data_IF_014080557445
#
_entry.id   IF_014080557445
#
_cell.length_a   1.000
_cell.length_b   1.000
_cell.length_c   1.000
_cell.angle_alpha   90.00
_cell.angle_beta   90.00
_cell.angle_gamma   90.00
#
_symmetry.space_group_name_H-M   'P 1'
#
loop_
_entity.id
_entity.type
_entity.pdbx_description
1 polymer ?
#
# COMPACT_ATOMS: atom_id res chain seq x y z
N UNK A 1 -10.03 5.09 23.56
CA UNK A 1 -9.36 4.59 22.76
C UNK A 1 -9.94 3.20 22.52
N UNK A 2 -9.50 2.45 21.33
CA UNK A 2 -10.40 1.64 20.74
C UNK A 2 -9.09 0.83 19.96
N UNK A 3 -10.16 -0.30 19.16
CA UNK A 3 -8.79 -1.46 18.52
C UNK A 3 -8.88 -1.91 17.72
N UNK A 4 -8.39 -1.89 16.29
CA UNK A 4 -8.64 -2.49 15.16
C UNK A 4 -7.67 -3.45 14.19
N UNK A 5 -7.62 -4.34 13.23
CA UNK A 5 -6.66 -5.14 12.84
C UNK A 5 -5.19 -5.17 13.26
N UNK A 6 -5.14 -5.23 14.96
CA UNK A 6 -4.07 -4.85 15.67
C UNK A 6 -3.63 -3.57 15.40
N UNK A 7 -4.21 -2.63 15.67
CA UNK A 7 -3.55 -1.27 16.03
C UNK A 7 -4.17 -0.76 16.98
N UNK A 8 -4.04 0.27 17.72
CA UNK A 8 -4.16 0.70 18.90
C UNK A 8 -4.85 2.88 17.90
N UNK A 9 -6.36 2.70 18.15
CA UNK A 9 -6.73 4.14 17.55
C UNK A 9 -7.17 5.09 18.54
N UNK A 10 -7.21 6.65 18.74
CA UNK A 10 -6.92 7.17 19.83
C UNK A 10 -7.46 8.63 19.19
N UNK A 11 -8.69 8.76 19.50
CA UNK A 11 -9.32 9.97 19.69
C UNK A 11 -9.38 10.99 20.55
N UNK A 12 -9.00 12.21 20.96
CA UNK A 12 -9.04 13.42 21.53
C UNK A 12 -10.37 13.69 21.83
N UNK A 13 -11.15 13.63 21.02
CA UNK A 13 -12.45 14.01 21.26
C UNK A 13 -13.07 13.13 22.28
N UNK A 14 -13.81 13.60 23.16
CA UNK A 14 -14.55 12.26 23.98
C UNK A 14 -15.86 12.00 23.38
N UNK A 15 -16.31 12.85 22.42
CA UNK A 15 -17.77 12.73 21.82
C UNK A 15 -17.88 11.94 20.49
N UNK A 16 -16.09 11.49 20.01
CA UNK A 16 -16.64 10.66 18.87
C UNK A 16 -17.94 9.73 18.35
N UNK A 17 -17.13 9.47 17.31
CA UNK A 17 -18.36 8.27 16.95
C UNK A 17 -17.32 6.96 17.15
N UNK A 18 -18.36 5.65 17.62
CA UNK A 18 -17.78 4.36 17.33
C UNK A 18 -16.69 4.43 16.36
N UNK A 19 -15.64 3.57 16.49
CA UNK A 19 -14.51 3.04 16.02
C UNK A 19 -14.76 2.25 14.46
N UNK A 20 -15.63 1.29 15.11
CA UNK A 20 -16.33 0.79 14.00
C UNK A 20 -17.20 1.05 12.89
N UNK A 21 -18.02 2.52 13.48
CA UNK A 21 -18.66 2.95 12.33
C UNK A 21 -18.08 4.01 11.85
N UNK A 22 -16.91 4.48 12.03
CA UNK A 22 -16.02 5.29 11.47
C UNK A 22 -15.48 4.86 10.10
N UNK A 23 -14.73 3.31 11.01
CA UNK A 23 -13.95 2.38 9.62
C UNK A 23 -14.68 2.27 8.25
N UNK A 24 -15.82 2.30 8.62
CA UNK A 24 -16.65 1.83 7.85
C UNK A 24 -16.66 2.25 6.11
N UNK A 25 -16.25 1.88 5.33
CA UNK A 25 -16.59 0.19 4.57
C UNK A 25 -15.40 -0.51 4.88
N UNK A 26 -14.85 0.50 5.43
CA UNK A 26 -13.22 -0.06 5.05
C UNK A 26 -12.59 -1.69 5.94
N UNK A 27 -13.16 -1.38 7.33
CA UNK A 27 -13.47 -2.21 8.02
C UNK A 27 -13.71 -3.89 7.22
N UNK A 28 -14.92 -3.82 6.94
CA UNK A 28 -15.65 -4.87 6.38
C UNK A 28 -14.84 -5.70 5.11
N UNK A 29 -14.31 -4.58 4.40
CA UNK A 29 -13.41 -4.68 3.40
C UNK A 29 -12.18 -5.31 4.03
N UNK A 30 -11.24 -5.10 4.76
CA UNK A 30 -9.73 -5.44 5.42
C UNK A 30 -10.36 -6.81 6.36
N UNK A 31 -11.10 -6.82 7.11
CA UNK A 31 -11.60 -7.70 8.02
C UNK A 31 -10.96 -9.49 7.96
N UNK A 32 -11.38 -9.86 6.70
CA UNK A 32 -10.92 -10.66 5.78
C UNK A 32 -9.49 -11.04 5.78
N UNK A 33 -8.85 -10.49 5.66
CA UNK A 33 -7.15 -10.02 5.72
C UNK A 33 -6.39 -10.59 7.03
N UNK A 34 -7.41 -10.53 8.45
CA UNK A 34 -6.55 -10.74 9.53
C UNK A 34 -5.51 -10.39 9.65
N UNK A 35 -5.30 -9.05 9.19
CA UNK A 35 -4.16 -8.16 9.55
C UNK A 35 -3.17 -8.04 10.99
N UNK A 36 -4.65 -8.07 12.18
CA UNK A 36 -3.98 -8.30 13.61
C UNK A 36 -3.51 -9.69 13.84
N UNK A 37 -3.26 -10.82 12.80
CA UNK A 37 -1.98 -11.79 12.64
C UNK A 37 -1.01 -11.71 12.59
N UNK A 38 -0.96 -10.65 11.82
CA UNK A 38 0.88 -10.07 11.50
C UNK A 38 1.78 -9.52 12.37
N UNK A 39 3.08 -9.26 12.22
CA UNK A 39 3.44 -8.62 12.54
C UNK A 39 5.51 -7.96 12.32
N UNK A 40 5.88 -7.08 13.07
CA UNK A 40 6.53 -6.45 12.33
C UNK A 40 8.02 -6.97 11.60
N UNK A 41 7.94 -6.89 10.56
CA UNK A 41 9.00 -7.13 9.57
C UNK A 41 9.87 -6.25 10.09
N UNK A 42 9.99 -5.01 9.52
CA UNK A 42 10.99 -4.20 10.45
C UNK A 42 9.56 -2.63 9.87
N UNK A 43 10.26 -1.56 10.99
CA UNK A 43 9.65 -0.11 10.91
C UNK A 43 10.60 0.93 11.13
N UNK A 44 10.18 2.22 10.15
CA UNK A 44 11.32 2.69 9.88
C UNK A 44 10.75 4.15 9.95
N UNK A 45 11.07 4.89 10.23
CA UNK A 45 10.25 6.82 10.30
C UNK A 45 11.92 7.91 10.10
N UNK A 46 10.95 9.26 9.43
CA UNK A 46 11.82 9.91 8.80
C UNK A 46 11.03 11.51 8.89
N UNK A 47 12.24 12.60 9.47
CA UNK A 47 11.23 13.44 8.99
C UNK A 47 11.80 13.66 7.54
N UNK A 48 10.25 14.41 6.72
CA UNK A 48 10.11 14.95 5.54
C UNK A 48 10.01 16.66 5.26
N UNK A 49 10.45 16.82 4.32
CA UNK A 49 10.47 18.67 4.21
C UNK A 49 9.02 18.96 3.37
N UNK A 50 8.15 18.18 3.73
CA UNK A 50 6.63 18.06 3.23
C UNK A 50 5.29 17.88 4.05
N UNK A 51 4.17 19.04 3.46
CA UNK A 51 3.27 18.65 4.47
C UNK A 51 2.74 17.38 4.34
N UNK A 52 2.04 16.80 5.93
CA UNK A 52 1.74 15.45 5.77
C UNK A 52 0.97 15.07 4.99
N UNK A 53 -0.06 16.41 4.11
CA UNK A 53 -0.82 15.82 3.04
C UNK A 53 -0.05 15.24 2.16
N UNK A 54 0.87 16.21 1.41
CA UNK A 54 1.37 15.77 0.65
C UNK A 54 2.09 14.43 0.76
N UNK A 55 2.75 14.14 1.69
CA UNK A 55 3.29 12.94 2.05
C UNK A 55 2.00 11.59 1.71
N UNK A 56 0.79 12.10 2.16
CA UNK A 56 -0.08 10.78 2.23
C UNK A 56 -0.58 11.09 0.62
N UNK A 57 -0.57 12.13 -0.22
CA UNK A 57 -0.99 12.51 -1.53
C UNK A 57 0.12 10.96 -1.98
N UNK A 58 1.27 10.67 -1.71
CA UNK A 58 2.09 10.54 -3.01
C UNK A 58 1.37 8.41 -3.03
N UNK A 59 0.96 8.46 -1.52
CA UNK A 59 0.64 6.76 -1.22
C UNK A 59 -0.57 6.64 -1.85
N UNK A 60 -1.40 7.37 -1.98
CA UNK A 60 -3.20 7.22 -2.12
C UNK A 60 -3.65 7.01 -3.23
N UNK A 61 -2.65 7.42 -4.40
CA UNK A 61 -2.36 6.90 -5.69
C UNK A 61 -1.27 5.97 -6.73
N UNK A 62 -1.34 5.98 -7.80
CA UNK A 62 -1.01 4.95 -8.40
C UNK A 62 -0.30 5.15 -9.98
N UNK A 63 -0.60 7.08 -10.18
CA UNK A 63 -0.95 7.46 -11.19
C UNK A 63 0.88 7.61 -11.79
N UNK A 64 1.61 8.10 -10.54
CA UNK A 64 2.43 8.33 -10.30
C UNK A 64 4.17 6.91 -10.75
N UNK A 65 3.42 5.96 -10.46
CA UNK A 65 3.99 5.21 -10.41
C UNK A 65 4.92 4.59 -11.72
N UNK A 66 3.96 4.50 -13.28
CA UNK A 66 4.34 4.59 -14.35
C UNK A 66 6.02 5.60 -14.54
N UNK A 67 5.96 6.43 -14.15
CA UNK A 67 6.99 7.27 -14.28
C UNK A 67 8.07 7.28 -13.50
N UNK A 68 7.38 7.45 -12.12
CA UNK A 68 9.08 7.43 -10.86
C UNK A 68 9.61 6.35 -10.57
N UNK A 69 8.65 5.02 -11.21
CA UNK A 69 9.46 3.98 -10.85
C UNK A 69 9.52 3.01 -11.91
N UNK A 70 9.99 3.38 -13.16
CA UNK A 70 10.43 3.28 -14.72
C UNK A 70 10.58 1.65 -14.77
N UNK A 71 11.65 0.89 -13.32
CA UNK A 71 11.72 -0.27 -12.99
C UNK A 71 10.84 -1.34 -12.92
N UNK A 72 9.62 -0.71 -12.61
CA UNK A 72 8.54 -2.25 -12.59
C UNK A 72 7.67 -2.41 -14.55
N UNK A 73 7.86 -0.91 -14.78
CA UNK A 73 7.74 -1.23 -16.11
C UNK A 73 7.85 -2.61 -17.17
N UNK A 74 9.33 -3.18 -17.01
CA UNK A 74 9.72 -4.37 -16.95
C UNK A 74 8.60 -5.67 -17.05
N UNK A 75 7.85 -5.15 -16.17
CA UNK A 75 6.57 -6.34 -15.79
C UNK A 75 5.35 -5.91 -15.92
N UNK A 76 5.24 -5.08 -17.22
CA UNK A 76 3.95 -4.52 -17.74
C UNK A 76 3.67 -2.92 -16.94
N UNK A 77 2.37 -2.66 -18.10
CA UNK A 77 1.63 -1.38 -17.70
C UNK A 77 0.59 -1.64 -16.82
N UNK A 78 1.01 -0.96 -15.65
CA UNK A 78 -0.18 -1.19 -14.54
C UNK A 78 -0.87 -0.05 -14.27
N UNK A 79 -1.93 0.45 -15.07
CA UNK A 79 -3.21 0.90 -15.03
C UNK A 79 -3.92 1.02 -13.74
N UNK A 80 -3.84 2.14 -13.02
CA UNK A 80 -4.70 1.87 -11.62
C UNK A 80 -5.44 2.83 -11.79
N UNK A 81 -6.29 2.62 -10.65
CA UNK A 81 -7.34 3.43 -10.12
C UNK A 81 -7.51 3.99 -8.80
N UNK A 82 -8.22 4.95 -8.23
CA UNK A 82 -8.50 5.16 -7.01
C UNK A 82 -10.26 5.29 -7.32
N UNK A 83 -10.59 5.08 -5.53
CA UNK A 83 -12.05 5.07 -5.51
C UNK A 83 -12.45 6.05 -4.05
N UNK A 84 -13.51 6.87 -3.58
CA UNK A 84 -13.98 6.98 -2.31
C UNK A 84 -14.91 6.13 -1.82
N UNK A 85 -14.09 6.27 -0.84
CA UNK A 85 -15.19 4.99 0.23
C UNK A 85 -15.83 5.90 1.12
N UNK A 86 -16.54 6.41 1.39
CA UNK A 86 -17.38 7.77 2.86
C UNK A 86 -15.71 8.40 3.32
N UNK A 87 -15.52 8.20 3.88
CA UNK A 87 -14.34 9.16 4.91
C UNK A 87 -12.86 8.15 4.26
N UNK A 88 -13.00 7.04 3.72
CA UNK A 88 -11.50 6.79 3.32
C UNK A 88 -11.55 6.54 2.18
N UNK A 89 -11.11 5.67 1.30
CA UNK A 89 -10.15 5.19 -0.38
C UNK A 89 -9.33 4.04 -0.02
N UNK A 90 -9.93 4.16 -1.57
CA UNK A 90 -9.05 2.66 -1.57
C UNK A 90 -8.40 2.73 -3.07
N UNK A 91 -7.62 2.14 -3.43
CA UNK A 91 -6.68 2.46 -4.71
C UNK A 91 -6.11 0.62 -5.27
N UNK A 92 -6.36 0.73 -6.79
CA UNK A 92 -6.23 -0.62 -7.35
C UNK A 92 -5.84 -0.61 -8.64
N UNK A 93 -5.34 -1.90 -9.67
CA UNK A 93 -4.92 -1.80 -10.69
C UNK A 93 -6.60 -2.28 -11.54
N UNK A 94 -6.28 -1.76 -12.91
CA UNK A 94 -7.18 -2.30 -13.64
C UNK A 94 -6.95 -3.66 -13.90
N UNK A 95 -8.01 -4.71 -13.82
CA UNK A 95 -7.54 -6.58 -13.90
C UNK A 95 -7.79 -6.49 -15.79
N UNK A 96 -6.75 -7.05 -16.62
CA UNK A 96 -6.61 -7.69 -17.93
C UNK A 96 -8.11 -8.12 -18.03
N UNK A 97 -8.34 -7.71 -19.27
CA UNK A 97 -9.83 -8.04 -19.70
C UNK A 97 -10.58 -9.39 -20.06
N UNK A 98 -10.94 -9.99 -19.09
CA UNK A 98 -11.61 -11.30 -18.99
C UNK A 98 -11.02 -11.97 -17.37
N UNK A 99 -10.25 -11.06 -16.47
CA UNK A 99 -10.11 -11.88 -15.59
C UNK A 99 -10.42 -10.90 -14.10
N UNK A 100 -11.30 -10.30 -14.20
CA UNK A 100 -12.23 -9.67 -13.80
C UNK A 100 -12.32 -10.45 -11.80
N UNK A 101 -12.79 -11.63 -12.24
CA UNK A 101 -12.66 -12.41 -10.87
C UNK A 101 -11.41 -13.01 -10.42
N UNK A 102 -10.58 -12.81 -10.82
CA UNK A 102 -9.25 -13.31 -10.81
C UNK A 102 -8.58 -12.07 -10.03
N UNK A 103 -8.75 -11.27 -9.45
CA UNK A 103 -8.38 -9.35 -9.02
C UNK A 103 -7.57 -10.08 -7.92
N UNK A 104 -6.70 -10.86 -8.03
CA UNK A 104 -5.04 -10.98 -7.41
C UNK A 104 -4.50 -9.85 -7.52
N UNK A 105 -4.23 -9.48 -5.90
CA UNK A 105 -2.93 -8.64 -6.06
C UNK A 105 -2.03 -8.57 -6.65
N UNK A 106 -1.37 -10.11 -7.17
CA UNK A 106 -0.04 -10.25 -7.34
C UNK A 106 0.13 -9.95 -9.12
N UNK A 107 0.94 -9.61 -9.40
CA UNK A 107 1.45 -9.31 -11.00
C UNK A 107 2.31 -10.09 -11.75
N UNK A 108 1.78 -10.50 -12.66
CA UNK A 108 2.92 -11.44 -13.45
C UNK A 108 3.72 -10.69 -14.41
N UNK A 109 4.90 -10.73 -14.81
CA UNK A 109 5.66 -10.09 -15.53
C UNK A 109 5.40 -10.29 -17.15
N UNK A 110 6.07 -9.46 -17.98
CA UNK A 110 6.02 -10.12 -19.63
C UNK A 110 6.61 -11.26 -19.84
N UNK A 111 6.16 -12.06 -20.72
CA UNK A 111 7.29 -13.02 -20.68
C UNK A 111 6.43 -14.62 -20.17
N UNK A 112 7.81 -15.56 -20.32
CA UNK A 112 6.73 -16.80 -19.97
C UNK A 112 6.61 -16.43 -18.17
N UNK A 113 5.30 -16.87 -17.79
CA UNK A 113 4.53 -16.48 -16.42
C UNK A 113 5.29 -17.07 -14.94
N UNK A 114 6.40 -18.23 -15.62
CA UNK A 114 6.96 -18.91 -14.55
C UNK A 114 8.60 -18.54 -14.48
N UNK A 115 9.00 -17.90 -15.27
CA UNK A 115 10.17 -17.08 -14.95
C UNK A 115 9.75 -15.56 -14.95
N UNK A 116 8.89 -14.35 -15.22
CA UNK A 116 8.78 -13.11 -14.99
C UNK A 116 8.08 -13.02 -13.72
N UNK A 117 7.37 -14.18 -13.23
CA UNK A 117 7.13 -14.11 -11.44
C UNK A 117 8.71 -14.25 -10.42
N UNK A 118 9.69 -14.87 -11.01
CA UNK A 118 10.21 -15.11 -9.99
C UNK A 118 11.09 -14.06 -9.64
N UNK A 119 11.43 -13.95 -10.91
CA UNK A 119 12.05 -12.32 -11.20
C UNK A 119 11.32 -10.66 -10.35
N UNK A 120 9.97 -11.33 -10.63
CA UNK A 120 9.69 -9.79 -9.88
C UNK A 120 9.75 -10.34 -8.31
N UNK A 121 9.54 -11.14 -7.82
CA UNK A 121 9.14 -11.55 -6.33
C UNK A 121 11.16 -11.36 -6.08
N UNK A 122 11.68 -11.80 -6.52
CA UNK A 122 13.51 -11.85 -6.45
C UNK A 122 13.45 -9.79 -6.34
N UNK A 123 13.44 -9.47 -7.38
CA UNK A 123 13.22 -7.82 -7.35
C UNK A 123 12.77 -7.05 -6.48
N UNK A 124 11.44 -7.53 -6.09
CA UNK A 124 10.37 -6.70 -4.67
C UNK A 124 11.08 -7.49 -3.52
N UNK A 125 11.57 -8.46 -3.19
CA UNK A 125 12.45 -8.73 -2.03
C UNK A 125 13.81 -7.86 -1.71
N UNK A 126 14.53 -7.57 -2.79
CA UNK A 126 15.71 -6.83 -3.09
C UNK A 126 16.01 -5.42 -2.80
N UNK A 127 14.64 -4.94 -3.51
CA UNK A 127 15.02 -3.67 -4.08
C UNK A 127 13.89 -2.33 -3.09
N UNK A 128 12.83 -3.88 -2.60
CA UNK A 128 11.79 -3.06 -1.45
C UNK A 128 11.79 -3.47 -0.41
N UNK A 129 11.69 -4.92 -0.12
CA UNK A 129 11.61 -6.43 0.98
C UNK A 129 10.60 -5.51 1.94
N UNK A 130 9.22 -5.26 1.02
CA UNK A 130 7.55 -4.51 1.93
C UNK A 130 6.95 -5.44 1.35
N UNK A 131 6.40 -5.80 0.16
CA UNK A 131 5.21 -6.70 -0.38
C UNK A 131 5.81 -8.15 -0.78
N UNK A 132 6.56 -8.54 -0.64
CA UNK A 132 6.72 -10.23 -0.35
C UNK A 132 7.05 -11.19 0.72
N UNK A 133 7.54 -12.60 0.41
CA UNK A 133 7.88 -13.28 1.71
C UNK A 133 8.88 -14.10 1.21
N UNK A 134 9.44 -14.56 2.00
CA UNK A 134 10.64 -15.30 1.78
C UNK A 134 10.10 -16.79 0.93
N UNK A 135 8.62 -16.87 1.77
CA UNK A 135 8.34 -18.14 0.77
C UNK A 135 7.96 -18.07 -0.47
N UNK A 136 7.29 -17.22 -0.83
CA UNK A 136 6.57 -16.58 -1.98
C UNK A 136 7.56 -16.14 -2.87
N UNK A 137 8.99 -15.77 -2.70
CA UNK A 137 9.93 -15.59 -3.03
C UNK A 137 10.59 -17.37 -3.97
N UNK A 138 10.74 -18.08 -2.44
CA UNK A 138 11.11 -19.82 -3.08
C UNK A 138 10.10 -20.29 -3.79
N UNK A 139 8.72 -20.55 -3.74
CA UNK A 139 7.74 -21.04 -4.48
C UNK A 139 8.06 -20.52 -5.73
N UNK A 140 8.24 -19.07 -5.97
CA UNK A 140 8.39 -19.03 -7.54
C UNK A 140 9.41 -19.38 -8.23
N UNK A 141 10.69 -19.06 -7.59
CA UNK A 141 11.73 -19.63 -8.10
C UNK A 141 11.69 -21.20 -8.48
N UNK A 142 10.84 -22.20 -8.03
CA UNK A 142 10.83 -23.55 -8.47
C UNK A 142 9.54 -23.49 -9.66
N UNK A 143 9.15 -22.61 -10.11
CA UNK A 143 8.03 -22.41 -11.44
C UNK A 143 8.49 -23.19 -12.38
N UNK A 144 9.59 -22.92 -12.85
CA UNK A 144 10.36 -23.17 -14.24
C UNK A 144 10.55 -25.17 -13.76
N UNK A 145 10.83 -25.33 -12.54
CA UNK A 145 11.08 -26.70 -12.51
C UNK A 145 9.61 -27.73 -12.15
N UNK A 146 8.99 -27.14 -12.00
CA UNK A 146 7.69 -27.78 -11.35
C UNK A 146 6.24 -27.57 -12.56
N UNK A 147 6.53 -26.57 -13.34
CA UNK A 147 5.67 -26.36 -14.20
C UNK A 147 5.85 -26.97 -15.69
N UNK A 148 5.51 -27.22 -16.90
CA UNK A 148 5.76 -27.28 -18.12
C UNK A 148 6.36 -25.57 -18.94
N UNK A 149 6.65 -26.23 -20.06
CA UNK A 149 6.62 -24.22 -21.11
C UNK A 149 5.43 -24.58 -21.01
N UNK A 150 5.21 -22.84 -21.64
CA UNK A 150 3.69 -22.33 -22.29
C UNK A 150 2.75 -22.51 -21.27
N UNK A 151 2.80 -23.12 -19.74
CA UNK A 151 1.67 -23.01 -18.85
C UNK A 151 1.10 -21.47 -18.61
N UNK A 152 -0.20 -21.65 -18.74
CA UNK A 152 -0.97 -20.27 -18.72
C UNK A 152 -0.63 -19.49 -17.58
N UNK A 153 -0.57 -17.79 -17.34
CA UNK A 153 -0.57 -16.90 -16.71
C UNK A 153 -1.61 -17.43 -15.57
N UNK A 154 -2.22 -17.67 -15.46
CA UNK A 154 -3.46 -17.60 -14.63
C UNK A 154 -3.14 -19.06 -13.21
N UNK A 155 -2.98 -20.36 -14.05
CA UNK A 155 -2.46 -21.63 -14.13
C UNK A 155 -1.03 -21.63 -13.39
N UNK A 156 -0.01 -20.76 -13.59
CA UNK A 156 1.14 -19.95 -13.17
C UNK A 156 0.94 -19.98 -11.82
N UNK A 157 0.01 -18.40 -11.75
CA UNK A 157 -0.46 -17.90 -10.32
C UNK A 157 -0.65 -18.86 -9.51
N UNK A 158 -2.06 -19.49 -10.11
CA UNK A 158 -2.89 -20.56 -9.32
C UNK A 158 -1.46 -21.77 -8.15
N UNK A 159 -0.81 -21.90 -8.74
CA UNK A 159 -0.06 -23.24 -8.47
C UNK A 159 0.98 -22.78 -7.39
N UNK A 160 1.69 -21.32 -7.48
CA UNK A 160 2.49 -20.88 -7.15
C UNK A 160 2.00 -20.10 -5.94
N UNK A 161 0.67 -19.66 -5.59
CA UNK A 161 -0.02 -19.40 -4.38
C UNK A 161 -0.24 -20.28 -3.65
N UNK A 162 -0.09 -21.56 -4.43
CA UNK A 162 -0.78 -22.90 -3.62
C UNK A 162 0.11 -23.62 -3.07
N UNK A 163 1.32 -24.15 -4.09
CA UNK A 163 2.51 -24.05 -3.08
C UNK A 163 3.38 -23.10 -1.86
N UNK A 164 3.39 -21.53 -2.46
CA UNK A 164 3.78 -21.18 -1.20
C UNK A 164 3.09 -21.42 0.15
N UNK A 165 0.93 -21.54 -0.26
CA UNK A 165 0.47 -21.53 0.91
C UNK A 165 0.63 -22.90 1.54
N UNK A 166 1.24 -24.32 0.79
CA UNK A 166 1.35 -25.20 1.55
C UNK A 166 2.90 -25.47 2.55
N UNK A 167 3.76 -24.39 1.78
CA UNK A 167 4.95 -24.55 2.50
C UNK A 167 5.15 -23.70 3.71
N UNK A 168 4.10 -22.87 3.69
CA UNK A 168 3.63 -21.70 4.86
C UNK A 168 2.84 -22.54 5.77
N UNK A 169 2.04 -23.48 5.70
CA UNK A 169 0.83 -24.00 6.07
C UNK A 169 2.20 -25.36 6.70
N UNK A 170 2.89 -25.73 6.18
CA UNK A 170 3.67 -26.73 6.95
C UNK A 170 4.79 -26.21 8.04
N UNK A 171 5.08 -24.93 8.18
CA UNK A 171 5.70 -24.23 8.95
C UNK A 171 4.89 -23.57 10.01
N UNK A 172 3.04 -23.82 9.98
CA UNK A 172 1.91 -22.95 11.38
C UNK A 172 1.92 -21.61 10.44
N UNK A 173 2.26 -21.22 9.68
CA UNK A 173 1.82 -19.77 8.72
C UNK A 173 0.22 -20.28 8.72
N UNK A 174 -0.50 -19.82 8.81
CA UNK A 174 -1.90 -19.96 8.36
C UNK A 174 -2.38 -18.17 7.06
N UNK A 175 -2.14 -18.43 5.86
CA UNK A 175 -3.17 -17.04 5.28
C UNK A 175 -4.21 -17.46 5.63
N UNK A 176 -5.23 -15.72 5.59
CA UNK A 176 -6.26 -15.56 5.64
C UNK A 176 -6.98 -16.45 3.89
N UNK A 177 -8.49 -16.72 4.23
CA UNK A 177 -9.47 -17.18 2.66
C UNK A 177 -10.41 -15.83 2.76
N UNK A 178 -10.05 -15.34 1.68
CA UNK A 178 -10.66 -13.95 1.55
C UNK A 178 -11.84 -14.26 0.76
N UNK A 179 -13.23 -13.90 0.75
CA UNK A 179 -14.61 -14.41 0.35
C UNK A 179 -13.68 -13.22 -1.50
N UNK A 180 -14.29 -14.10 -2.79
CA UNK A 180 -14.07 -13.27 -4.28
C UNK A 180 -14.82 -11.71 -4.07
N UNK A 181 -15.97 -11.90 -3.66
CA UNK A 181 -16.50 -10.28 -3.32
C UNK A 181 -15.56 -9.68 -3.35
N UNK A 182 -15.22 -10.07 -1.89
CA UNK A 182 -14.44 -8.80 -0.88
C UNK A 182 -13.12 -8.81 -1.91
N UNK A 183 -12.41 -9.47 -1.80
CA UNK A 183 -10.86 -9.41 -2.55
C UNK A 183 -10.97 -8.87 -3.83
N UNK A 184 -12.05 -8.64 -4.52
CA UNK A 184 -12.20 -8.31 -5.92
C UNK A 184 -12.98 -6.73 -5.74
N UNK A 185 -13.24 -6.12 -4.50
CA UNK A 185 -13.22 -4.93 -3.54
C UNK A 185 -12.60 -3.91 -3.44
N UNK A 186 -11.43 -5.25 -2.39
CA UNK A 186 -10.36 -4.43 -1.76
C UNK A 186 -9.58 -3.92 -2.72
N UNK A 187 -9.11 -3.79 -3.61
CA UNK A 187 -7.90 -3.39 -4.71
C UNK A 187 -6.64 -3.42 -3.76
N UNK A 188 -5.53 -2.54 -3.97
CA UNK A 188 -4.20 -3.15 -3.38
C UNK A 188 -3.62 -2.50 -1.75
N UNK A 189 -4.69 -1.21 -1.84
CA UNK A 189 -3.97 -0.53 -0.86
C UNK A 189 -5.15 0.47 0.07
N UNK A 190 -5.39 0.75 1.30
CA UNK A 190 -6.73 1.53 1.99
C UNK A 190 -5.75 3.08 2.55
N UNK A 191 -6.70 3.98 1.69
CA UNK A 191 -6.64 5.38 3.06
C UNK A 191 -7.19 5.43 4.12
N UNK A 192 -6.97 4.96 5.28
CA UNK A 192 -7.78 5.50 6.31
C UNK A 192 -7.60 6.72 7.01
N UNK A 193 -8.41 7.36 6.46
CA UNK A 193 -8.74 8.96 6.96
C UNK A 193 -8.43 8.90 7.92
N UNK A 194 -7.49 10.01 8.85
CA UNK A 194 -6.52 11.15 7.79
C UNK A 194 -4.99 10.99 7.18
N UNK A 195 -4.83 10.25 7.68
CA UNK A 195 -3.73 9.73 7.61
C UNK A 195 -2.56 8.47 8.15
N UNK A 196 -3.51 7.44 7.92
CA UNK A 196 -2.89 6.08 7.72
C UNK A 196 -3.42 5.46 6.46
N UNK A 197 -2.57 4.39 6.01
CA UNK A 197 -2.53 4.12 4.85
C UNK A 197 -2.11 2.18 5.50
N UNK A 198 -3.22 1.74 4.32
CA UNK A 198 -3.09 -0.05 4.91
C UNK A 198 -2.85 -0.43 3.35
N UNK A 199 -1.31 -1.02 3.02
CA UNK A 199 -1.02 -1.76 1.57
C UNK A 199 -1.82 -3.61 2.23
N UNK A 200 -2.83 -4.18 2.23
CA UNK A 200 -2.64 -5.40 2.57
C UNK A 200 -2.71 -6.32 1.66
N UNK A 201 -2.08 -7.45 2.31
CA UNK A 201 -1.49 -8.26 1.57
C UNK A 201 -2.34 -9.87 2.23
N UNK A 202 -2.10 -11.07 1.59
CA UNK A 202 -2.25 -11.97 1.96
C UNK A 202 -1.33 -12.61 3.38
N UNK A 203 0.13 -12.06 3.00
CA UNK A 203 1.40 -12.61 4.22
C UNK A 203 1.64 -11.66 4.17
N UNK A 204 1.81 -10.19 4.07
CA UNK A 204 1.89 -9.23 4.21
C UNK A 204 1.65 -8.15 4.28
N UNK A 205 1.37 -6.94 5.08
CA UNK A 205 1.10 -5.50 4.45
C UNK A 205 2.06 -4.44 4.70
N UNK A 206 2.08 -3.24 3.73
CA UNK A 206 2.78 -2.33 4.03
C UNK A 206 2.22 -1.22 3.96
N UNK A 207 2.44 -0.53 5.60
CA UNK A 207 1.92 0.47 5.82
C UNK A 207 2.68 2.08 5.86
N UNK A 208 2.16 2.90 5.92
CA UNK A 208 2.51 4.40 5.58
C UNK A 208 1.67 5.31 6.88
N UNK A 209 2.06 6.07 7.83
CA UNK A 209 1.51 7.23 8.36
C UNK A 209 2.35 8.51 8.19
N UNK A 210 1.71 9.52 8.49
CA UNK A 210 2.24 11.06 8.22
C UNK A 210 1.75 11.60 9.21
N UNK A 211 2.30 12.07 10.00
CA UNK A 211 1.68 13.17 10.83
C UNK A 211 2.33 14.48 10.75
N UNK A 212 2.23 15.76 11.46
CA UNK A 212 2.50 17.28 12.00
C UNK A 212 3.98 17.16 12.40
N UNK A 213 4.99 17.30 11.88
CA UNK A 213 5.98 17.84 12.84
C UNK A 213 5.46 18.40 13.97
N UNK A 214 6.03 18.10 14.96
CA UNK A 214 5.64 18.89 16.46
C UNK A 214 6.24 20.17 16.58
N UNK A 215 7.01 20.65 15.60
CA UNK A 215 7.06 22.10 15.63
C UNK A 215 5.66 22.72 15.26
N UNK A 216 4.74 22.08 14.33
CA UNK A 216 3.95 22.92 13.80
C UNK A 216 4.08 23.49 12.31
N UNK A 217 5.52 23.31 12.18
CA UNK A 217 6.00 23.85 10.72
C UNK A 217 5.18 22.69 9.82
N UNK A 218 4.53 23.48 8.67
CA UNK A 218 3.37 22.88 7.72
C UNK A 218 4.00 22.59 6.96
N UNK A 219 5.35 22.73 6.51
CA UNK A 219 6.51 21.96 5.57
C UNK A 219 7.55 20.82 6.33
N UNK A 220 6.67 20.39 7.12
CA UNK A 220 7.59 19.18 7.69
C UNK A 220 6.29 17.99 8.67
N UNK A 221 6.99 16.78 7.81
CA UNK A 221 5.96 15.80 8.80
C UNK A 221 7.22 15.09 9.35
N UNK A 222 6.62 14.40 10.22
CA UNK A 222 7.06 12.85 10.53
C UNK A 222 6.29 11.76 9.49
N UNK A 223 6.99 11.05 8.99
CA UNK A 223 6.55 9.69 8.13
C UNK A 223 7.34 8.73 8.53
N UNK A 224 6.24 7.47 8.31
CA UNK A 224 6.43 6.30 8.93
C UNK A 224 6.37 4.99 7.85
N UNK A 225 7.15 4.39 7.52
CA UNK A 225 6.47 3.60 7.16
C UNK A 225 7.16 1.84 7.97
N UNK A 226 6.14 0.56 7.86
CA UNK A 226 6.01 -0.08 8.47
C UNK A 226 5.90 -1.53 7.68
N UNK A 227 6.29 -2.37 7.51
CA UNK A 227 6.32 -4.12 7.08
C UNK A 227 5.76 -4.75 8.31
N UNK A 228 4.69 -5.57 7.73
CA UNK A 228 3.85 -6.59 8.22
C UNK A 228 4.34 -8.25 7.68
N UNK A 229 4.35 -8.90 8.16
CA UNK A 229 4.46 -10.26 7.74
C UNK A 229 3.79 -11.75 8.95
N UNK A 230 3.36 -12.36 8.21
CA UNK A 230 2.79 -13.70 8.98
C UNK A 230 3.43 -14.67 9.33
N UNK A 231 4.34 -15.11 10.59
CA UNK A 231 5.03 -15.59 11.16
C UNK A 231 4.72 -17.09 11.79
N UNK A 232 5.74 -18.15 11.81
CA UNK A 232 5.19 -19.16 12.73
C UNK A 232 5.08 -18.38 14.44
N UNK A 233 4.56 -19.06 15.11
CA UNK A 233 4.18 -18.59 16.48
C UNK A 233 5.63 -18.92 17.24
N UNK A 234 6.37 -17.36 18.04
CA UNK A 234 7.13 -17.31 18.45
C UNK A 234 8.60 -17.11 17.67
N UNK A 235 8.30 -16.93 16.46
CA UNK A 235 9.57 -16.82 15.34
C UNK A 235 9.31 -15.43 14.58
N UNK A 236 8.46 -14.70 15.65
CA UNK A 236 8.22 -13.04 14.42
C UNK A 236 9.60 -12.74 15.24
N UNK A 237 10.41 -11.83 14.22
CA UNK A 237 11.23 -11.13 15.02
C UNK A 237 10.87 -10.07 15.53
N UNK A 238 12.22 -9.55 16.49
CA UNK A 238 11.94 -8.41 17.58
C UNK A 238 12.31 -7.11 16.66
N UNK A 239 11.46 -6.37 16.90
CA UNK A 239 12.23 -4.70 15.83
C UNK A 239 11.47 -3.57 16.75
N UNK A 240 12.25 -2.67 16.43
CA UNK A 240 12.09 -1.29 16.93
C UNK A 240 11.54 -0.11 15.88
N UNK A 241 11.52 0.59 16.12
CA UNK A 241 11.04 2.34 15.29
C UNK A 241 12.33 2.75 14.67
N UNK A 242 13.19 2.57 13.96
CA UNK A 242 14.27 2.93 13.61
C UNK A 242 14.27 4.12 12.98
N UNK A 243 14.50 5.19 13.71
CA UNK A 243 14.96 6.27 12.50
C UNK A 243 16.28 6.49 11.47
N UNK A 244 15.38 6.51 10.26
CA UNK A 244 16.14 6.42 9.63
C UNK A 244 16.26 6.85 8.31
N UNK A 245 17.35 8.55 7.85
CA UNK A 245 17.40 9.33 7.13
C UNK A 245 17.24 9.06 5.61
N UNK A 246 16.90 9.71 5.28
CA UNK A 246 16.03 10.00 3.62
C UNK A 246 17.09 9.47 2.67
N UNK A 247 18.40 10.03 2.77
CA UNK A 247 19.31 8.81 2.39
C UNK A 247 19.88 8.03 2.32
N UNK A 248 19.32 7.66 3.48
CA UNK A 248 20.16 5.97 3.90
C UNK A 248 20.00 5.21 2.75
N UNK A 249 21.03 3.86 2.41
CA UNK A 249 20.73 2.84 1.77
C UNK A 249 19.96 1.70 2.36
N UNK A 250 19.27 1.98 3.54
CA UNK A 250 18.07 1.30 4.28
C UNK A 250 17.06 1.54 3.65
N UNK A 251 16.66 2.52 2.28
CA UNK A 251 15.69 2.54 1.81
C UNK A 251 15.60 1.59 0.51
N UNK A 252 16.12 1.17 0.43
CA UNK A 252 16.09 0.55 -0.63
C UNK A 252 16.36 1.31 -2.31
N UNK A 253 16.01 1.10 -3.25
CA UNK A 253 15.76 1.82 -4.63
C UNK A 253 14.22 2.37 -4.93
N UNK A 254 13.53 1.94 -4.48
CA UNK A 254 12.14 2.19 -4.54
C UNK A 254 11.28 3.66 -4.28
N UNK A 255 11.71 3.59 -2.21
CA UNK A 255 11.23 4.66 -1.28
C UNK A 255 11.95 5.82 -1.60
N UNK A 256 13.32 5.94 -2.02
CA UNK A 256 13.67 6.85 -1.91
C UNK A 256 13.63 8.14 -3.49
N UNK A 257 12.87 7.37 -4.15
CA UNK A 257 12.18 7.88 -5.88
C UNK A 257 11.05 8.65 -5.53
N UNK A 258 10.28 8.49 -4.42
CA UNK A 258 8.98 8.96 -4.25
C UNK A 258 9.30 10.08 -2.92
N UNK A 259 10.43 10.22 -2.24
CA UNK A 259 10.98 10.98 -1.10
C UNK A 259 11.36 12.28 -1.45
N UNK A 260 12.30 11.72 -3.32
CA UNK A 260 12.39 13.29 -3.82
C UNK A 260 11.57 13.87 -4.46
N UNK A 261 10.54 13.51 -4.92
CA UNK A 261 8.96 14.20 -5.57
C UNK A 261 8.66 14.75 -4.61
N UNK A 262 8.00 14.56 -3.21
CA UNK A 262 7.72 14.66 -2.35
C UNK A 262 7.89 16.33 -1.77
N UNK A 263 9.15 16.43 -1.86
CA UNK A 263 10.11 17.71 -0.75
C UNK A 263 9.60 18.93 -2.74
N UNK A 264 9.96 18.33 -3.89
CA UNK A 264 9.31 19.00 -5.21
C UNK A 264 7.80 19.83 -5.34
N UNK A 265 7.19 18.81 -4.87
CA UNK A 265 5.91 19.08 -4.84
C UNK A 265 5.38 20.07 -4.15
N UNK A 266 5.91 20.17 -2.68
CA UNK A 266 5.76 20.85 -1.40
C UNK A 266 6.53 22.52 -1.90
N UNK A 267 7.38 22.12 -2.70
CA UNK A 267 7.92 23.64 -3.26
C UNK A 267 7.26 24.54 -4.61
N UNK A 268 6.71 23.48 -5.20
CA UNK A 268 5.91 24.21 -6.19
C UNK A 268 4.63 24.10 -6.11
N UNK A 269 3.54 23.79 -5.20
CA UNK A 269 2.92 23.98 -4.46
C UNK A 269 2.89 25.54 -3.93
N UNK A 270 3.81 26.18 -3.49
CA UNK A 270 4.16 27.39 -2.87
C UNK A 270 4.54 28.85 -3.39
N UNK A 271 4.59 28.47 -5.36
CA UNK A 271 5.00 29.68 -6.24
C UNK A 271 3.61 30.23 -6.71
N UNK A 272 3.71 31.33 -6.39
CA UNK A 272 2.85 32.29 -6.58
C UNK A 272 1.73 32.33 -8.33
N UNK A 273 2.58 31.72 -8.72
CA UNK A 273 1.92 30.90 -10.53
C UNK A 273 0.95 29.49 -10.09
N UNK A 274 1.14 28.94 -8.92
CA UNK A 274 0.48 27.93 -8.73
C UNK A 274 -1.45 27.99 -8.56
N UNK A 275 -1.83 27.92 -9.42
CA UNK A 275 -3.56 28.21 -9.03
C UNK A 275 -4.39 27.20 -8.42
N UNK A 276 -3.75 26.09 -8.43
CA UNK A 276 -3.97 24.62 -7.72
C UNK A 276 -3.28 23.61 -8.63
N UNK A 277 -3.96 22.52 -8.12
CA UNK A 277 -3.73 21.08 -8.28
C UNK A 277 -4.61 20.26 -9.45
N UNK A 278 -4.58 19.64 -10.42
CA UNK A 278 -5.89 19.64 -11.09
C UNK A 278 -5.86 17.61 -11.31
N UNK A 279 -6.34 17.37 -10.36
CA UNK A 279 -6.10 15.58 -10.15
C UNK A 279 -6.76 14.92 -11.07
N UNK A 280 -6.55 13.62 -11.60
CA UNK A 280 -6.75 13.15 -12.46
C UNK A 280 -8.12 12.59 -12.32
N UNK A 281 -9.68 12.41 -13.23
CA UNK A 281 -10.60 12.40 -12.18
C UNK A 281 -10.80 10.57 -12.18
N UNK A 282 -9.85 9.93 -13.03
CA UNK A 282 -9.98 8.39 -12.19
C UNK A 282 -9.07 7.83 -11.64
N UNK A 283 -8.02 8.32 -11.73
CA UNK A 283 -6.99 7.86 -11.11
C UNK A 283 -6.24 8.37 -9.58
N UNK A 284 -6.67 9.74 -9.69
CA UNK A 284 -6.76 10.67 -8.47
C UNK A 284 -7.72 10.62 -7.24
N UNK A 285 -9.17 10.00 -7.24
CA UNK A 285 -10.27 10.21 -6.77
C UNK A 285 -9.93 10.02 -5.06
N UNK A 286 -8.86 9.20 -5.41
CA UNK A 286 -8.42 9.30 -3.40
C UNK A 286 -7.51 10.65 -2.67
N UNK A 287 -7.12 11.29 -3.52
CA UNK A 287 -6.22 12.66 -3.11
C UNK A 287 -7.82 13.35 -3.29
N UNK A 288 -8.60 13.68 -4.00
CA UNK A 288 -9.64 14.29 -3.87
C UNK A 288 -10.75 13.70 -2.50
N UNK A 289 -10.73 13.04 -2.52
CA UNK A 289 -11.20 12.55 -1.58
C UNK A 289 -10.64 13.00 0.03
N UNK A 290 -9.19 12.79 0.23
CA UNK A 290 -8.78 13.03 1.51
C UNK A 290 -9.06 14.60 1.63
N UNK A 291 -8.78 15.43 0.26
CA UNK A 291 -8.78 16.86 0.90
C UNK A 291 -10.24 17.24 0.69
N UNK A 292 -11.28 16.51 0.02
CA UNK A 292 -12.73 16.75 0.21
C UNK A 292 -13.24 16.20 2.01
N UNK A 293 -12.58 15.23 2.77
CA UNK A 293 -12.99 14.79 3.87
C UNK A 293 -12.35 16.38 4.84
N UNK A 294 -11.04 16.19 4.76
CA UNK A 294 -10.71 17.37 5.29
C UNK A 294 -11.19 18.42 5.55
N UNK A 295 -11.45 19.38 4.19
CA UNK A 295 -12.22 20.56 4.32
C UNK A 295 -13.75 20.04 5.27
N UNK A 296 -14.54 19.49 5.27
CA UNK A 296 -15.21 19.14 6.35
C UNK A 296 -14.77 19.25 7.72
N UNK A 297 -13.88 18.53 7.64
CA UNK A 297 -13.40 18.70 9.35
C UNK A 297 -13.10 20.49 9.72
N UNK A 298 -12.35 20.85 8.64
CA UNK A 298 -12.30 22.08 9.05
C UNK A 298 -13.17 23.13 8.97
N UNK A 299 -13.69 22.99 8.41
CA UNK A 299 -15.03 24.23 7.84
C UNK A 299 -14.79 25.08 7.18
N UNK A 300 -13.84 24.81 6.09
CA UNK A 300 -13.16 25.86 5.27
C UNK A 300 -12.43 24.91 4.06
N UNK A 301 -11.76 25.17 2.85
CA UNK A 301 -11.72 24.85 1.47
C UNK A 301 -12.17 23.83 0.90
N UNK A 302 -13.61 23.54 0.83
CA UNK A 302 -14.31 22.78 0.10
C UNK A 302 -14.21 23.29 -1.12
N UNK A 303 -14.25 22.67 -2.16
CA UNK A 303 -13.70 23.10 -3.85
C UNK A 303 -14.89 23.38 -4.00
N UNK A 304 -15.02 24.48 -4.91
CA UNK A 304 -16.15 25.57 -5.61
C UNK A 304 -15.92 25.65 -7.25
N UNK A 305 -16.50 25.58 -8.10
CA UNK A 305 -16.53 25.59 -9.80
C UNK A 305 -15.02 27.18 -9.96
N UNK A 306 -14.31 26.64 -10.60
CA UNK A 306 -13.72 27.48 -11.23
C UNK A 306 -14.38 28.77 -12.14
N UNK A 307 -14.66 29.68 -11.72
CA UNK A 307 -15.39 30.66 -12.30
C UNK A 307 -14.11 31.41 -13.61
#
# INVERSE_FOLDING_TARGET
MDTWGGWLFINMDPHCEPLIDYLYPAAKILDPFGLENMRYKWRKWLYFDCNWKVAMEAFNETYHVFTTHPEFNKFGEFKGWAKAQGKHSNIGYDAPKGMDETKSKIRLGTGDPRISTAEMQVYTMEETNATTTQTLVNAAKRLVDELPEGTPADEVLQHWLASARRDDEARGVIWPTIPPDILGQSGTAWQIFPNFQVGQGLTSALCYSARPDPSYNPDKCIFEVAVFELYPKGEEPQTEWAYTPKDSPNWLSVLPQDFSNMAAVQQGMKSAGFPGTLPNPYRERSTVNLHYQLSKYMGTGEPRDIQ
#
